data_IF_655387119143
#
_entry.id   IF_655387119143
#
_cell.length_a   1.000
_cell.length_b   1.000
_cell.length_c   1.000
_cell.angle_alpha   90.00
_cell.angle_beta   90.00
_cell.angle_gamma   90.00
#
_symmetry.space_group_name_H-M   'P 1'
#
loop_
_entity.id
_entity.type
_entity.pdbx_description
1 polymer ?
#
# COMPACT_ATOMS: atom_id res chain seq x y z
N UNK A 1 -15.37 7.26 -50.73
CA UNK A 1 -14.80 7.63 -49.85
C UNK A 1 -13.30 6.68 -50.39
N UNK A 2 -11.78 6.96 -50.28
CA UNK A 2 -11.16 5.86 -50.75
C UNK A 2 -10.57 5.24 -49.78
N UNK A 3 -10.66 4.11 -50.32
CA UNK A 3 -10.42 2.42 -48.96
C UNK A 3 -8.89 2.80 -48.74
N UNK A 4 -8.35 3.82 -49.35
CA UNK A 4 -6.69 4.08 -48.73
C UNK A 4 -6.97 5.12 -47.38
N UNK A 5 -7.62 5.98 -47.40
CA UNK A 5 -8.13 6.84 -46.70
C UNK A 5 -8.69 6.73 -45.79
N UNK A 6 -9.44 5.77 -46.08
CA UNK A 6 -10.11 4.27 -44.93
C UNK A 6 -9.22 3.69 -44.08
N UNK A 7 -8.25 3.03 -44.12
CA UNK A 7 -7.35 2.86 -44.04
C UNK A 7 -6.29 3.05 -43.14
N UNK A 8 -6.05 4.81 -43.76
CA UNK A 8 -4.77 5.30 -42.55
C UNK A 8 -5.95 6.04 -41.17
N UNK A 9 -7.22 6.16 -41.53
CA UNK A 9 -8.23 6.85 -40.35
C UNK A 9 -8.58 6.03 -39.43
N UNK A 10 -8.32 4.29 -39.76
CA UNK A 10 -8.45 3.45 -38.97
C UNK A 10 -7.01 3.47 -38.12
N UNK A 11 -6.07 3.09 -38.91
CA UNK A 11 -4.68 3.52 -38.40
C UNK A 11 -4.87 4.58 -37.06
N UNK A 12 -5.39 5.95 -36.98
CA UNK A 12 -5.49 6.51 -36.15
C UNK A 12 -5.86 6.30 -35.03
N UNK A 13 -7.25 5.41 -34.86
CA UNK A 13 -8.18 5.03 -33.76
C UNK A 13 -7.46 4.63 -32.45
N UNK A 14 -6.25 3.52 -32.88
CA UNK A 14 -5.75 2.55 -32.38
C UNK A 14 -5.01 3.43 -30.86
N UNK A 15 -4.53 4.91 -31.45
CA UNK A 15 -3.26 5.43 -30.09
C UNK A 15 -4.05 5.96 -29.10
N UNK A 16 -5.25 5.49 -28.66
CA UNK A 16 -6.07 5.23 -27.21
C UNK A 16 -5.30 4.85 -25.98
N UNK A 17 -4.56 6.27 -25.29
CA UNK A 17 -3.97 5.98 -24.35
C UNK A 17 -4.87 5.26 -23.14
N UNK A 18 -4.40 4.02 -22.60
CA UNK A 18 -5.08 3.54 -21.29
C UNK A 18 -4.62 3.70 -20.15
N UNK A 19 -5.64 4.37 -19.04
CA UNK A 19 -4.76 4.54 -17.98
C UNK A 19 -5.27 3.23 -17.05
N UNK A 20 -4.40 3.37 -16.06
CA UNK A 20 -4.17 1.84 -15.26
C UNK A 20 -5.10 2.29 -13.69
N UNK A 21 -6.52 1.46 -14.62
CA UNK A 21 -7.38 1.59 -13.06
C UNK A 21 -7.13 0.45 -12.31
N UNK A 22 -7.61 0.46 -10.62
CA UNK A 22 -7.39 -0.55 -10.15
C UNK A 22 -8.11 -1.74 -10.36
N UNK A 23 -7.56 -3.19 -9.83
CA UNK A 23 -8.40 -4.12 -9.66
C UNK A 23 -9.24 -4.19 -8.53
N UNK A 24 -10.26 -4.87 -8.44
CA UNK A 24 -10.86 -4.90 -7.35
C UNK A 24 -10.16 -5.62 -5.54
N UNK A 25 -8.96 -6.65 -6.05
CA UNK A 25 -8.03 -7.03 -5.06
C UNK A 25 -6.88 -6.03 -4.66
N UNK A 26 -6.55 -5.06 -5.80
CA UNK A 26 -5.61 -4.06 -5.63
C UNK A 26 -6.16 -2.91 -4.94
N UNK A 27 -7.16 -2.37 -5.23
CA UNK A 27 -8.17 -1.32 -4.38
C UNK A 27 -7.81 -1.49 -2.95
N UNK A 28 -7.58 -2.52 -2.33
CA UNK A 28 -7.64 -2.92 -0.56
C UNK A 28 -5.70 -2.47 -0.61
N UNK A 29 -5.25 -2.33 -1.40
CA UNK A 29 -3.71 -1.75 -0.77
C UNK A 29 -3.81 -0.38 -0.69
N UNK A 30 -3.17 -0.33 0.99
CA UNK A 30 -3.02 1.08 1.33
C UNK A 30 -1.85 1.44 1.40
N UNK A 31 -1.73 3.48 0.81
CA UNK A 31 -1.14 3.59 0.51
C UNK A 31 -0.59 4.72 1.19
N UNK A 32 0.63 4.73 2.23
CA UNK A 32 1.35 5.34 3.02
C UNK A 32 1.85 6.19 2.97
N UNK A 33 1.87 7.97 3.08
CA UNK A 33 3.14 8.98 3.60
C UNK A 33 3.55 8.95 4.82
N UNK A 34 4.62 9.18 4.58
CA UNK A 34 5.75 9.92 5.91
C UNK A 34 4.87 8.91 7.42
N UNK A 35 4.39 8.27 7.56
CA UNK A 35 4.19 7.64 8.35
C UNK A 35 4.78 6.13 8.42
N UNK A 36 5.66 6.24 9.14
CA UNK A 36 6.80 4.81 9.11
C UNK A 36 6.24 3.99 10.54
N UNK A 37 5.15 4.78 11.70
CA UNK A 37 4.65 3.85 12.23
C UNK A 37 4.31 2.84 12.07
N UNK A 38 3.04 3.36 11.42
CA UNK A 38 2.06 2.38 10.70
C UNK A 38 2.64 0.92 10.13
N UNK A 39 3.85 0.90 9.60
CA UNK A 39 4.93 -0.26 8.99
C UNK A 39 5.69 -0.85 9.73
N UNK A 40 5.38 -0.57 11.34
CA UNK A 40 6.27 -0.82 12.03
C UNK A 40 5.36 -2.56 12.26
N UNK A 41 6.47 -3.78 12.84
CA UNK A 41 6.14 -5.10 12.82
C UNK A 41 5.61 -5.70 11.02
N UNK A 42 5.61 -4.84 10.34
CA UNK A 42 5.25 -5.32 8.87
C UNK A 42 6.05 -6.26 7.83
N UNK A 43 5.53 -7.61 7.68
CA UNK A 43 6.61 -8.14 6.60
C UNK A 43 7.06 -7.56 5.20
N UNK A 44 8.13 -7.21 4.65
CA UNK A 44 8.40 -6.50 3.87
C UNK A 44 8.45 -7.89 2.53
N UNK A 45 8.06 -7.16 1.18
CA UNK A 45 7.54 -7.90 0.26
C UNK A 45 8.49 -7.41 -0.93
N UNK A 46 8.86 -6.58 -0.73
CA UNK A 46 9.75 -5.95 -1.93
C UNK A 46 9.82 -4.49 -1.99
N UNK A 47 10.39 -4.04 -3.21
CA UNK A 47 10.13 -2.46 -3.67
C UNK A 47 9.50 -2.83 -5.07
N UNK A 48 8.31 -1.13 -5.46
CA UNK A 48 7.35 -1.45 -6.47
C UNK A 48 7.35 0.02 -6.72
N UNK A 49 7.61 0.39 -8.22
CA UNK A 49 7.74 1.28 -8.97
C UNK A 49 6.44 1.66 -9.99
N UNK A 50 5.58 2.30 -9.76
CA UNK A 50 4.81 2.57 -10.87
C UNK A 50 5.06 4.22 -11.78
N UNK A 51 4.37 4.31 -12.94
CA UNK A 51 5.15 5.68 -13.62
C UNK A 51 3.96 5.39 -14.83
N UNK A 52 3.02 6.45 -14.85
CA UNK A 52 2.27 6.87 -15.87
C UNK A 52 2.81 8.52 -16.51
N UNK A 53 2.68 8.03 -17.98
CA UNK A 53 3.24 9.76 -18.93
C UNK A 53 2.74 9.27 -19.70
N UNK A 54 2.85 11.00 -20.51
CA UNK A 54 2.47 10.89 -21.85
C UNK A 54 3.63 11.80 -22.99
N UNK A 55 4.62 11.25 -23.37
CA UNK A 55 5.49 11.57 -24.06
C UNK A 55 5.49 12.88 -24.82
N UNK A 56 4.26 12.95 -25.53
CA UNK A 56 4.08 13.48 -27.10
C UNK A 56 2.87 14.72 -26.41
N UNK A 57 1.63 14.24 -26.00
CA UNK A 57 0.33 15.00 -25.93
C UNK A 57 0.24 14.97 -24.07
N UNK A 58 1.40 15.19 -23.42
CA UNK A 58 1.50 15.56 -21.58
C UNK A 58 0.72 17.29 -21.62
N UNK A 59 0.45 17.87 -22.46
CA UNK A 59 -0.21 19.38 -22.30
C UNK A 59 -1.48 19.13 -22.53
N UNK A 60 -2.14 18.28 -22.76
CA UNK A 60 -3.23 17.67 -23.25
C UNK A 60 -4.16 17.10 -21.82
N UNK A 61 -3.59 16.36 -21.01
CA UNK A 61 -3.44 15.44 -20.08
C UNK A 61 -3.05 15.89 -19.00
N UNK A 62 -4.20 15.29 -17.86
CA UNK A 62 -4.69 16.16 -16.48
C UNK A 62 -2.87 15.23 -15.74
N UNK A 63 -2.47 16.07 -14.70
CA UNK A 63 -1.75 15.86 -14.01
C UNK A 63 -2.43 14.73 -12.67
N UNK A 64 -3.81 15.03 -12.51
CA UNK A 64 -4.34 14.02 -11.68
C UNK A 64 -4.34 12.83 -12.19
N UNK A 65 -4.86 12.84 -13.59
CA UNK A 65 -4.94 11.12 -13.89
C UNK A 65 -3.87 10.60 -14.31
N UNK A 66 -2.58 10.76 -14.06
CA UNK A 66 -1.39 10.34 -13.96
C UNK A 66 -0.73 9.98 -12.84
N UNK A 67 -1.32 11.01 -11.82
CA UNK A 67 -0.99 10.49 -10.42
C UNK A 67 -2.10 9.09 -10.05
N UNK A 68 -2.88 9.54 -10.43
CA UNK A 68 -4.13 8.10 -10.37
C UNK A 68 -3.59 7.31 -10.85
N UNK A 69 -3.40 7.04 -11.99
CA UNK A 69 -2.76 5.87 -12.61
C UNK A 69 -1.67 5.11 -12.10
N UNK A 70 -0.61 6.14 -11.81
CA UNK A 70 0.34 5.79 -10.53
C UNK A 70 0.12 4.79 -9.70
N UNK A 71 -0.69 5.27 -8.63
CA UNK A 71 -0.84 4.67 -7.27
C UNK A 71 -1.42 3.61 -7.69
N UNK A 72 -2.38 3.19 -8.87
CA UNK A 72 -2.94 2.21 -9.11
C UNK A 72 -2.15 1.05 -9.23
N UNK A 73 -0.99 1.26 -10.43
CA UNK A 73 -0.18 0.52 -11.04
C UNK A 73 1.08 -0.01 -9.77
N UNK A 74 1.15 0.70 -8.47
CA UNK A 74 1.66 0.39 -7.43
C UNK A 74 0.82 -0.23 -6.85
N UNK A 75 -0.58 -0.19 -6.65
CA UNK A 75 -1.70 -1.05 -6.15
C UNK A 75 -1.12 -2.14 -6.63
N UNK A 76 -1.33 -2.97 -7.73
CA UNK A 76 -1.56 -3.81 -8.53
C UNK A 76 -0.21 -4.48 -8.41
N UNK A 77 0.82 -4.01 -8.71
CA UNK A 77 2.51 -4.55 -8.30
C UNK A 77 2.43 -5.11 -6.75
N UNK A 78 2.14 -4.11 -6.09
CA UNK A 78 2.32 -4.58 -4.57
C UNK A 78 1.32 -5.73 -3.93
N UNK A 79 -0.14 -5.82 -4.60
CA UNK A 79 -1.00 -7.18 -4.21
C UNK A 79 -0.19 -8.12 -5.27
N UNK A 80 -0.06 -7.81 -6.49
CA UNK A 80 1.04 -8.97 -6.83
C UNK A 80 2.39 -9.70 -5.98
N UNK A 81 2.21 -8.96 -5.05
CA UNK A 81 3.74 -9.61 -3.99
C UNK A 81 3.14 -9.66 -2.59
N UNK A 82 1.67 -10.10 -2.71
CA UNK A 82 0.94 -10.41 -1.22
C UNK A 82 1.13 -9.21 -0.08
N UNK A 83 1.02 -7.84 -0.61
CA UNK A 83 1.19 -6.49 0.07
C UNK A 83 -0.15 -6.04 0.19
N UNK A 84 -0.45 -5.42 1.46
CA UNK A 84 -1.34 -4.80 1.61
C UNK A 84 -1.42 -3.43 1.98
N UNK A 85 -0.19 -3.50 1.95
CA UNK A 85 0.17 -1.99 2.24
C UNK A 85 1.52 -1.77 1.53
N UNK A 86 1.40 -0.36 1.02
CA UNK A 86 2.81 0.37 0.28
C UNK A 86 3.27 1.78 0.75
N UNK A 87 4.57 1.77 1.36
CA UNK A 87 5.48 2.86 2.21
C UNK A 87 6.28 3.34 0.91
N UNK A 88 5.67 4.90 0.05
CA UNK A 88 6.19 5.58 -0.62
C UNK A 88 7.30 6.01 -0.32
N UNK A 89 8.54 6.20 -1.15
CA UNK A 89 9.39 7.53 -1.23
C UNK A 89 8.66 8.71 -2.16
N UNK A 90 9.37 9.44 -2.06
CA UNK A 90 9.58 11.22 -2.47
C UNK A 90 9.12 10.59 -4.01
N UNK A 91 8.74 11.25 -4.63
CA UNK A 91 7.68 11.30 -5.75
C UNK A 91 8.85 12.05 -6.90
N UNK A 92 9.19 10.73 -8.21
CA UNK A 92 10.40 11.34 -8.89
C UNK A 92 9.72 12.31 -9.82
N UNK A 93 9.98 14.02 -9.88
CA UNK A 93 9.42 14.32 -11.40
C UNK A 93 9.95 14.50 -12.26
N UNK A 94 9.32 14.03 -13.43
CA UNK A 94 10.07 14.19 -15.34
C UNK A 94 8.91 14.68 -15.76
N UNK A 95 9.66 15.46 -17.05
CA UNK A 95 8.64 15.96 -17.58
C UNK A 95 7.26 15.25 -18.29
N UNK A 96 6.35 15.37 -18.54
CA UNK A 96 4.84 14.51 -19.08
C UNK A 96 5.45 13.41 -18.09
N UNK A 97 5.72 12.88 -17.11
CA UNK A 97 5.24 11.69 -16.53
C UNK A 97 5.46 11.72 -15.43
N UNK A 98 4.88 10.91 -14.14
CA UNK A 98 4.66 10.72 -12.87
C UNK A 98 5.26 9.57 -12.61
N UNK A 99 6.39 9.47 -11.68
CA UNK A 99 6.81 8.24 -11.33
C UNK A 99 7.29 7.96 -9.78
N UNK A 100 6.63 6.97 -9.56
CA UNK A 100 6.59 6.90 -7.93
C UNK A 100 6.97 5.50 -7.68
N UNK A 101 8.07 5.45 -5.98
CA UNK A 101 8.65 4.57 -5.98
C UNK A 101 8.11 4.26 -4.31
N UNK A 102 8.40 3.09 -4.00
CA UNK A 102 7.88 2.46 -2.78
C UNK A 102 7.93 1.02 -2.20
N UNK A 103 7.48 0.95 -0.68
CA UNK A 103 8.22 -0.60 -0.09
C UNK A 103 6.60 -0.87 -0.17
N UNK A 104 6.75 -2.15 -0.34
CA UNK A 104 5.14 -3.34 -0.07
C UNK A 104 5.59 -3.92 1.12
N UNK A 105 4.61 -4.14 2.35
CA UNK A 105 4.95 -4.72 2.80
C UNK A 105 3.08 -5.42 3.40
N UNK A 106 2.76 -6.65 4.07
CA UNK A 106 2.06 -7.22 4.34
C UNK A 106 2.53 -6.61 5.79
N UNK A 107 1.15 -6.32 6.40
CA UNK A 107 0.45 -5.61 7.87
C UNK A 107 -1.19 -6.27 8.54
N UNK A 108 -1.69 -6.82 7.78
CA UNK A 108 -2.91 -7.28 8.50
C UNK A 108 -2.75 -8.86 8.62
N UNK A 109 -1.39 -9.54 8.73
CA UNK A 109 -1.20 -11.01 9.32
C UNK A 109 -0.31 -10.37 10.93
N UNK A 110 0.25 -9.39 10.80
CA UNK A 110 1.34 -8.83 12.03
C UNK A 110 0.14 -8.39 13.28
N UNK A 111 -1.02 -7.36 12.32
CA UNK A 111 -1.69 -6.40 14.07
C UNK A 111 -2.56 -7.81 14.23
N UNK A 112 -3.04 -8.57 13.46
CA UNK A 112 -3.90 -9.71 14.08
C UNK A 112 -3.35 -10.58 14.86
N UNK A 113 -2.06 -10.51 14.53
CA UNK A 113 -1.17 -11.69 15.84
C UNK A 113 -0.92 -10.80 17.13
N UNK A 114 -1.00 -9.67 16.87
CA UNK A 114 -0.76 -8.32 18.10
C UNK A 114 -2.00 -8.49 18.75
N UNK A 115 -2.76 -8.45 18.24
CA UNK A 115 -4.29 -8.34 18.86
C UNK A 115 -4.22 -9.73 19.87
N UNK A 116 -4.28 -11.03 19.45
CA UNK A 116 -4.08 -11.83 20.28
C UNK A 116 -2.59 -12.52 21.34
N UNK A 117 -2.08 -11.45 20.91
CA UNK A 117 -0.80 -10.99 22.13
C UNK A 117 -1.26 -10.38 23.29
N UNK A 118 -2.20 -9.82 23.24
CA UNK A 118 -2.48 -8.85 23.79
C UNK A 118 -3.66 -9.01 24.82
N UNK A 119 -4.39 -10.06 24.29
CA UNK A 119 -5.55 -10.67 25.03
C UNK A 119 -4.75 -11.81 25.75
N UNK A 120 -4.32 -12.14 25.38
CA UNK A 120 -3.53 -13.45 26.51
C UNK A 120 -2.55 -12.74 27.56
N UNK A 121 -1.85 -12.33 27.46
CA UNK A 121 -1.10 -10.34 28.59
C UNK A 121 -2.02 -10.31 29.66
N UNK A 122 -3.13 -10.22 28.84
CA UNK A 122 -4.05 -9.26 30.15
C UNK A 122 -4.96 -10.56 30.72
N UNK A 123 -4.81 -11.73 30.47
CA UNK A 123 -5.41 -12.88 31.14
C UNK A 123 -4.48 -13.46 31.89
N UNK A 124 -3.13 -13.34 31.75
CA UNK A 124 -1.83 -14.03 32.50
C UNK A 124 -1.80 -12.85 33.85
N UNK A 125 -1.68 -11.22 33.70
CA UNK A 125 -1.70 -10.56 34.82
C UNK A 125 -2.90 -10.72 36.06
N UNK A 126 -3.83 -11.67 35.12
CA UNK A 126 -5.07 -11.66 36.52
C UNK A 126 -5.10 -13.13 37.39
N UNK A 127 -4.03 -14.09 36.68
CA UNK A 127 -4.02 -15.20 37.48
C UNK A 127 -2.69 -15.02 38.45
N UNK A 128 -1.73 -14.29 38.51
CA UNK A 128 -0.93 -14.20 39.19
C UNK A 128 -1.21 -13.27 40.66
N UNK A 129 -2.44 -13.28 40.62
CA UNK A 129 -3.18 -11.88 41.97
C UNK A 129 -4.04 -12.93 42.68
N UNK A 130 -3.86 -14.27 42.99
CA UNK A 130 -4.61 -15.53 43.92
C UNK A 130 -3.58 -16.37 44.43
N UNK A 131 -3.08 -16.55 45.52
CA UNK A 131 -3.76 -16.02 47.04
C UNK A 131 -2.45 -16.27 47.89
N UNK A 132 -2.38 -15.91 49.53
CA UNK A 132 -1.46 -15.09 50.24
C UNK A 132 -0.97 -16.39 51.05
N UNK A 133 0.03 -15.98 51.90
CA UNK A 133 0.29 -16.15 53.00
C UNK A 133 0.14 -15.00 53.70
N UNK A 134 -1.08 -14.85 55.13
CA UNK A 134 -0.59 -13.87 55.76
C UNK A 134 0.17 -14.29 57.33
N UNK A 135 1.11 -14.06 57.14
CA UNK A 135 2.43 -14.05 58.86
C UNK A 135 1.89 -12.86 59.65
N UNK A 136 1.00 -13.70 60.49
CA UNK A 136 0.41 -12.93 62.07
C UNK A 136 1.66 -12.99 62.70
N UNK A 137 2.56 -11.57 62.81
CA UNK A 137 3.66 -11.62 63.91
C UNK A 137 3.03 -11.17 65.48
N UNK A 138 3.50 -11.77 66.07
CA UNK A 138 2.70 -11.67 67.58
C UNK A 138 4.11 -11.07 68.13
N UNK A 139 3.96 -9.81 68.48
CA UNK A 139 4.76 -9.06 69.69
C UNK A 139 4.39 -9.62 70.88
N UNK A 140 5.87 -8.64 71.37
CA UNK A 140 5.80 -8.67 73.01
C UNK A 140 4.90 -9.33 73.87
N UNK A 141 6.32 -9.66 75.27
CA UNK A 141 6.45 -9.48 76.44
C UNK A 141 7.69 -10.17 76.71
#
# INVERSE_FOLDING_TARGET
MNFRAILLLLLGINLTACVTFPTEESAQVKILWENSAAIENCTYKGTVIGSQGHFYDYWLHSDRDMVWGTLNELRIKSHALGADTVYLYQPLKFLGSVTMMGNAYQCAETHASEAKASETKASEALDSTSLPPQIKTASSQ
#
